data_IF_482412594955
#
_entry.id   IF_482412594955
#
_cell.length_a   1.000
_cell.length_b   1.000
_cell.length_c   1.000
_cell.angle_alpha   90.00
_cell.angle_beta   90.00
_cell.angle_gamma   90.00
#
_symmetry.space_group_name_H-M   'P 1'
#
loop_
_entity.id
_entity.type
_entity.pdbx_description
1 polymer ?
#
# COMPACT_ATOMS: atom_id res chain seq x y z
N UNK A 1 12.34 26.24 -54.56
CA UNK A 1 11.96 25.37 -53.49
C UNK A 1 11.34 26.52 -52.43
N UNK A 2 10.01 26.98 -52.69
CA UNK A 2 9.21 27.85 -52.10
C UNK A 2 8.70 27.38 -50.86
N UNK A 3 9.66 27.56 -49.51
CA UNK A 3 9.64 27.74 -48.18
C UNK A 3 7.90 27.44 -47.34
N UNK A 4 7.01 26.78 -47.19
CA UNK A 4 6.00 27.36 -46.52
C UNK A 4 5.74 28.01 -45.44
N UNK A 5 5.76 29.30 -44.94
CA UNK A 5 5.85 30.41 -43.64
C UNK A 5 4.68 29.49 -42.90
N UNK A 6 3.84 28.97 -42.83
CA UNK A 6 3.09 27.96 -41.99
C UNK A 6 3.83 27.10 -41.28
N UNK A 7 5.14 26.18 -41.67
CA UNK A 7 5.67 25.47 -41.14
C UNK A 7 6.36 25.51 -39.73
N UNK A 8 6.39 27.20 -39.48
CA UNK A 8 6.82 27.43 -38.42
C UNK A 8 5.61 27.43 -37.38
N UNK A 9 4.90 27.45 -37.65
CA UNK A 9 4.04 27.82 -36.63
C UNK A 9 3.19 26.14 -36.53
N UNK A 10 3.30 25.37 -36.32
CA UNK A 10 2.84 24.38 -36.16
C UNK A 10 3.82 23.88 -34.38
N UNK A 11 2.93 23.85 -33.69
CA UNK A 11 3.56 23.33 -31.91
C UNK A 11 3.76 22.05 -32.10
N UNK A 12 4.47 21.44 -31.85
CA UNK A 12 4.72 19.78 -31.54
C UNK A 12 3.79 19.22 -30.94
N UNK A 13 2.67 18.40 -31.54
CA UNK A 13 2.18 17.59 -30.78
C UNK A 13 2.49 16.74 -29.70
N UNK A 14 2.12 16.72 -28.20
CA UNK A 14 2.49 15.99 -27.13
C UNK A 14 2.81 14.96 -27.41
N UNK A 15 2.02 14.64 -28.59
CA UNK A 15 1.97 12.66 -29.20
C UNK A 15 3.00 12.15 -29.89
N UNK A 16 3.60 13.29 -30.81
CA UNK A 16 4.47 13.02 -31.95
C UNK A 16 5.64 13.33 -31.09
N UNK A 17 6.50 11.96 -30.41
CA UNK A 17 7.70 11.67 -30.09
C UNK A 17 9.10 12.83 -30.73
N UNK A 18 9.15 14.11 -30.73
CA UNK A 18 10.40 15.05 -30.61
C UNK A 18 10.95 14.89 -29.61
N UNK A 19 12.50 15.09 -29.45
CA UNK A 19 13.25 14.71 -28.38
C UNK A 19 12.89 16.19 -27.63
N UNK A 20 11.86 16.13 -26.47
CA UNK A 20 12.20 16.92 -25.57
C UNK A 20 13.57 17.81 -25.56
N UNK A 21 14.03 19.15 -26.02
CA UNK A 21 15.52 19.25 -25.37
C UNK A 21 14.60 19.45 -23.64
N UNK A 22 16.05 19.02 -22.72
CA UNK A 22 15.83 18.85 -21.70
C UNK A 22 16.37 19.98 -21.43
N UNK A 23 15.79 21.10 -20.51
CA UNK A 23 16.74 22.37 -20.22
C UNK A 23 16.49 21.58 -19.24
N UNK A 24 18.73 21.43 -19.49
CA UNK A 24 19.35 21.61 -17.80
C UNK A 24 18.80 22.41 -17.02
N UNK A 25 18.39 22.39 -16.00
CA UNK A 25 18.31 23.45 -14.90
C UNK A 25 19.76 23.40 -14.51
N UNK A 26 20.12 24.56 -14.84
CA UNK A 26 21.69 24.80 -14.01
C UNK A 26 21.63 24.57 -12.45
N UNK A 27 22.12 23.65 -12.09
CA UNK A 27 22.58 23.98 -10.81
C UNK A 27 22.85 24.81 -10.17
N UNK A 28 22.25 25.79 -9.50
CA UNK A 28 22.77 27.60 -9.14
C UNK A 28 21.36 28.16 -8.78
N UNK A 29 20.28 28.16 -9.64
CA UNK A 29 18.91 28.47 -9.15
C UNK A 29 18.26 28.50 -8.10
N UNK A 30 18.37 28.99 -7.13
CA UNK A 30 17.87 28.73 -5.85
C UNK A 30 16.25 28.94 -6.26
N UNK A 31 15.63 27.63 -5.74
CA UNK A 31 13.96 28.19 -6.11
C UNK A 31 13.51 29.14 -5.25
N UNK A 32 12.73 30.17 -5.60
CA UNK A 32 11.80 30.87 -4.99
C UNK A 32 11.31 30.81 -3.90
N UNK A 33 11.38 30.99 -2.72
CA UNK A 33 11.01 30.45 -1.48
C UNK A 33 9.70 30.29 -0.77
N UNK A 34 8.77 30.85 -1.51
CA UNK A 34 7.10 30.94 -1.27
C UNK A 34 6.53 30.26 -2.64
N UNK A 35 7.31 29.71 -3.93
CA UNK A 35 5.81 29.04 -4.75
C UNK A 35 5.28 27.89 -4.26
N UNK A 36 3.65 27.79 -4.76
CA UNK A 36 2.88 26.38 -4.08
C UNK A 36 3.57 25.47 -4.62
N UNK A 37 4.40 25.52 -5.91
CA UNK A 37 4.94 24.55 -6.39
C UNK A 37 6.09 23.26 -5.46
N UNK A 38 7.02 24.78 -4.97
CA UNK A 38 8.17 24.55 -3.87
C UNK A 38 7.27 23.19 -2.71
N UNK A 39 6.25 23.44 -1.94
CA UNK A 39 5.69 23.10 -1.28
C UNK A 39 5.23 21.49 -1.39
N UNK A 40 4.70 21.80 -2.67
CA UNK A 40 4.44 19.90 -3.38
C UNK A 40 5.63 19.48 -3.65
N UNK A 41 6.46 19.73 -4.04
CA UNK A 41 8.05 19.11 -3.95
C UNK A 41 8.43 18.61 -2.78
N UNK A 42 8.60 19.70 -2.02
CA UNK A 42 8.86 19.42 0.32
C UNK A 42 8.69 18.53 0.23
N UNK A 43 6.98 18.33 0.48
CA UNK A 43 6.19 16.92 0.81
C UNK A 43 6.13 16.01 -0.39
N UNK A 44 6.75 16.05 -1.24
CA UNK A 44 7.07 14.67 -2.04
C UNK A 44 8.26 14.01 -1.90
N UNK A 45 9.47 15.05 -1.38
CA UNK A 45 10.83 15.31 -0.68
C UNK A 45 10.69 14.01 0.59
N UNK A 46 9.96 14.54 1.36
CA UNK A 46 9.69 14.35 2.45
C UNK A 46 9.47 12.26 2.85
N UNK A 47 9.06 12.16 1.42
CA UNK A 47 8.53 11.11 0.99
C UNK A 47 9.10 9.98 0.82
N UNK A 48 10.85 10.73 0.48
CA UNK A 48 11.48 9.43 -0.44
C UNK A 48 11.41 8.87 0.41
N UNK A 49 11.42 7.15 0.14
CA UNK A 49 11.30 6.08 1.15
C UNK A 49 13.45 6.03 1.01
N UNK A 50 14.02 5.87 2.20
CA UNK A 50 15.14 5.77 2.15
C UNK A 50 15.84 4.85 1.90
N UNK A 51 16.44 4.62 0.90
CA UNK A 51 17.06 3.67 -0.30
C UNK A 51 17.59 2.60 0.35
N UNK A 52 17.08 1.44 1.15
CA UNK A 52 17.33 0.44 2.19
C UNK A 52 18.02 -0.57 1.24
N UNK A 53 19.33 -0.40 1.32
CA UNK A 53 20.75 -1.66 0.91
C UNK A 53 20.31 -3.14 1.64
N UNK A 54 19.06 -3.13 2.02
CA UNK A 54 19.16 -4.49 2.61
C UNK A 54 19.01 -5.51 1.69
N UNK A 55 19.66 -6.39 1.92
CA UNK A 55 18.69 -7.61 1.41
C UNK A 55 17.75 -8.26 1.67
N UNK A 56 17.18 -9.19 0.39
CA UNK A 56 15.88 -9.51 0.23
C UNK A 56 15.08 -9.69 1.53
N UNK A 57 15.81 -10.19 2.47
CA UNK A 57 15.21 -10.79 3.97
C UNK A 57 15.35 -9.44 4.81
N UNK A 58 15.67 -8.35 4.55
CA UNK A 58 15.51 -6.83 5.32
C UNK A 58 14.02 -6.69 5.56
N UNK A 59 13.41 -6.79 6.65
CA UNK A 59 12.46 -6.02 7.40
C UNK A 59 12.57 -5.04 8.08
N UNK A 60 12.62 -3.96 8.03
CA UNK A 60 12.16 -2.59 8.87
C UNK A 60 11.23 -3.19 10.10
N UNK A 61 11.48 -2.51 11.20
CA UNK A 61 10.52 -3.22 12.09
C UNK A 61 9.21 -2.42 12.14
N UNK A 62 9.28 -1.16 11.60
CA UNK A 62 7.66 -0.79 11.23
C UNK A 62 7.03 -1.42 10.26
N UNK A 63 7.40 -1.94 8.94
CA UNK A 63 7.14 -3.17 8.50
C UNK A 63 6.64 -4.49 9.20
N UNK A 64 7.19 -5.35 10.58
CA UNK A 64 6.87 -6.38 10.92
C UNK A 64 6.06 -5.54 11.90
N UNK A 65 5.50 -4.60 12.41
CA UNK A 65 4.29 -4.05 12.98
C UNK A 65 3.60 -3.61 12.33
N UNK A 66 3.35 -3.35 11.06
CA UNK A 66 2.22 -3.51 9.78
C UNK A 66 1.65 -4.97 9.56
N UNK A 67 2.96 -5.79 9.33
CA UNK A 67 2.47 -7.04 9.14
C UNK A 67 1.82 -7.46 10.35
N UNK A 68 2.49 -7.58 11.67
CA UNK A 68 1.75 -7.97 13.08
C UNK A 68 0.31 -7.48 12.64
N UNK A 69 0.26 -6.45 12.73
CA UNK A 69 -1.09 -5.40 12.83
C UNK A 69 -2.56 -6.21 11.67
N UNK A 70 -1.69 -5.87 10.54
CA UNK A 70 -2.84 -6.81 9.96
C UNK A 70 -2.99 -7.93 9.93
N UNK A 71 -2.04 -8.71 10.23
CA UNK A 71 -2.43 -10.43 10.71
C UNK A 71 -3.09 -10.38 11.62
N UNK A 72 -3.53 -10.03 12.46
CA UNK A 72 -4.11 -9.82 14.08
C UNK A 72 -5.51 -9.02 13.77
N UNK A 73 -5.58 -8.42 12.89
CA UNK A 73 -7.21 -7.16 12.38
C UNK A 73 -7.43 -8.62 11.24
N UNK A 74 -6.98 -9.12 10.30
CA UNK A 74 -7.37 -10.33 9.62
C UNK A 74 -8.17 -11.59 10.41
N UNK A 75 -7.43 -11.86 11.57
CA UNK A 75 -7.33 -12.96 12.06
C UNK A 75 -8.78 -12.56 12.87
N UNK A 76 -9.26 -11.67 13.66
CA UNK A 76 -10.42 -11.29 14.30
C UNK A 76 -11.27 -11.31 13.43
N UNK A 77 -11.10 -10.68 11.98
CA UNK A 77 -12.63 -10.48 11.25
C UNK A 77 -12.54 -11.99 10.59
N UNK A 78 -12.21 -13.03 10.45
CA UNK A 78 -12.24 -14.16 10.52
C UNK A 78 -12.94 -14.69 11.74
N UNK A 79 -12.70 -14.14 13.14
CA UNK A 79 -13.24 -15.17 13.90
C UNK A 79 -14.46 -14.30 13.61
N UNK A 80 -14.92 -13.32 13.67
CA UNK A 80 -16.51 -12.60 13.54
C UNK A 80 -17.38 -13.32 11.93
N UNK A 81 -16.05 -13.41 11.37
CA UNK A 81 -17.24 -14.28 10.02
C UNK A 81 -17.54 -15.57 10.42
N UNK A 82 -16.45 -16.72 11.21
CA UNK A 82 -16.74 -17.77 11.71
C UNK A 82 -17.91 -17.77 12.51
N UNK A 83 -18.35 -16.49 13.29
CA UNK A 83 -19.25 -16.37 14.40
C UNK A 83 -20.52 -16.07 13.83
N UNK A 84 -20.32 -15.86 12.50
CA UNK A 84 -21.57 -15.25 11.47
C UNK A 84 -21.61 -13.83 11.82
N UNK A 85 -20.89 -12.78 12.45
CA UNK A 85 -21.00 -11.73 12.78
C UNK A 85 -21.83 -11.10 13.99
N UNK A 86 -22.67 -10.61 14.27
CA UNK A 86 -23.38 -10.21 15.20
C UNK A 86 -24.87 -11.26 15.08
N UNK A 87 -25.24 -11.52 14.03
CA UNK A 87 -26.35 -12.70 13.71
C UNK A 87 -26.55 -13.82 14.80
N UNK A 88 -24.66 -14.27 15.08
CA UNK A 88 -24.46 -15.26 15.92
C UNK A 88 -24.51 -15.54 17.23
N UNK A 89 -25.34 -13.94 17.49
CA UNK A 89 -25.26 -13.23 19.18
C UNK A 89 -27.35 -14.17 19.38
N UNK A 90 -27.81 -14.87 17.97
CA UNK A 90 -29.42 -15.24 18.51
C UNK A 90 -28.62 -17.08 19.51
N UNK A 91 -27.46 -17.53 18.87
CA UNK A 91 -27.32 -18.67 19.53
C UNK A 91 -26.52 -18.60 21.29
N UNK A 92 -27.04 -17.15 21.46
CA UNK A 92 -26.64 -16.68 23.24
C UNK A 92 -24.97 -16.10 23.00
N UNK A 93 -25.00 -15.24 24.04
CA UNK A 93 -23.70 -14.49 24.04
C UNK A 93 -22.70 -15.27 24.71
N UNK A 94 -22.56 -16.47 25.36
CA UNK A 94 -21.56 -17.37 26.07
C UNK A 94 -21.25 -18.31 24.66
N UNK A 95 -21.98 -18.77 24.23
CA UNK A 95 -22.14 -19.52 22.45
C UNK A 95 -21.23 -18.88 21.41
N UNK A 96 -21.37 -17.50 21.70
CA UNK A 96 -21.05 -16.59 20.05
C UNK A 96 -19.35 -16.15 21.19
N UNK A 97 -19.77 -15.86 21.68
CA UNK A 97 -17.89 -15.53 22.43
C UNK A 97 -16.80 -16.92 22.39
N UNK A 98 -17.49 -17.99 22.87
CA UNK A 98 -16.53 -19.28 22.76
C UNK A 98 -16.09 -19.44 21.34
N UNK A 99 -17.16 -19.60 20.67
CA UNK A 99 -16.91 -19.49 18.86
C UNK A 99 -15.49 -18.60 18.68
N UNK A 100 -16.00 -17.18 18.71
CA UNK A 100 -14.70 -16.06 18.04
C UNK A 100 -13.66 -16.81 18.76
N UNK A 101 -13.49 -16.75 20.10
CA UNK A 101 -12.03 -17.54 21.16
C UNK A 101 -11.56 -18.51 20.43
N UNK A 102 -12.51 -19.93 19.92
CA UNK A 102 -12.14 -20.68 19.33
C UNK A 102 -11.80 -20.60 17.81
N UNK A 103 -12.09 -20.06 17.35
CA UNK A 103 -11.86 -19.69 15.72
C UNK A 103 -10.48 -19.34 15.36
N UNK A 104 -10.35 -18.44 16.47
CA UNK A 104 -9.26 -17.54 16.07
C UNK A 104 -7.65 -17.80 16.31
N UNK A 105 -7.48 -19.09 17.40
CA UNK A 105 -6.38 -19.39 17.19
C UNK A 105 -6.25 -20.52 15.47
N UNK A 106 -7.05 -20.89 15.22
CA UNK A 106 -7.51 -21.65 13.85
C UNK A 106 -7.04 -20.87 12.77
N UNK A 107 -7.60 -19.55 12.95
CA UNK A 107 -7.94 -18.38 11.74
C UNK A 107 -7.00 -18.14 11.62
N UNK A 108 -5.56 -18.08 12.61
CA UNK A 108 -4.25 -17.69 12.55
C UNK A 108 -3.38 -18.22 12.14
N UNK A 109 -3.44 -19.77 12.33
CA UNK A 109 -2.21 -20.90 11.78
C UNK A 109 -2.93 -21.39 10.57
N UNK A 110 -3.85 -20.87 9.81
CA UNK A 110 -4.34 -20.99 8.39
C UNK A 110 -4.09 -19.62 7.96
N UNK A 111 -4.02 -18.85 7.82
CA UNK A 111 -4.19 -17.69 6.79
C UNK A 111 -2.92 -16.84 7.65
N UNK A 112 -2.37 -16.89 9.00
CA UNK A 112 -1.19 -15.86 9.02
C UNK A 112 -0.78 -16.27 8.05
N UNK A 113 0.37 -17.16 8.21
CA UNK A 113 1.38 -17.87 7.23
C UNK A 113 1.31 -17.41 6.08
N UNK A 114 -0.25 -17.76 5.72
CA UNK A 114 -0.21 -17.52 4.03
C UNK A 114 -0.40 -16.21 3.95
N UNK A 115 -0.63 -15.11 4.30
CA UNK A 115 -1.14 -13.75 4.04
C UNK A 115 0.59 -13.30 4.50
N UNK A 116 1.12 -13.59 5.66
CA UNK A 116 2.37 -12.92 5.74
C UNK A 116 3.51 -13.75 4.54
N UNK A 117 3.22 -14.98 4.41
CA UNK A 117 4.35 -15.53 2.94
C UNK A 117 3.51 -14.38 1.83
N UNK A 118 2.37 -14.52 1.23
CA UNK A 118 1.86 -13.08 0.11
C UNK A 118 2.28 -12.06 0.05
N UNK A 119 2.66 -11.55 1.20
CA UNK A 119 3.05 -9.75 1.30
C UNK A 119 4.32 -10.22 0.83
N UNK A 120 5.23 -11.17 1.53
CA UNK A 120 7.04 -11.30 1.29
C UNK A 120 7.07 -11.70 -0.19
N UNK A 121 6.18 -12.37 -0.93
CA UNK A 121 6.56 -13.12 -2.24
C UNK A 121 5.82 -11.49 -3.56
N UNK A 122 5.26 -10.67 -2.62
CA UNK A 122 5.17 -9.39 -3.74
C UNK A 122 6.75 -8.72 -3.12
N UNK A 123 6.70 -8.46 -2.21
CA UNK A 123 8.12 -7.52 -1.81
C UNK A 123 9.85 -8.67 -2.83
N UNK A 124 9.74 -9.84 -2.53
CA UNK A 124 10.90 -10.19 -3.53
C UNK A 124 10.67 -10.55 -5.03
N UNK A 125 9.67 -10.37 -5.85
CA UNK A 125 9.37 -9.66 -7.00
C UNK A 125 9.57 -8.51 -7.27
N UNK A 126 9.34 -7.13 -6.18
CA UNK A 126 9.80 -5.85 -6.27
C UNK A 126 11.04 -5.71 -6.33
N UNK A 127 12.06 -6.77 -5.42
CA UNK A 127 13.11 -6.72 -5.11
C UNK A 127 14.28 -7.56 -6.17
N UNK A 128 13.60 -7.99 -7.14
CA UNK A 128 14.56 -8.80 -7.81
C UNK A 128 14.37 -8.13 -9.32
N UNK A 129 13.61 -7.02 -8.96
CA UNK A 129 13.04 -5.76 -10.56
C UNK A 129 13.99 -4.68 -10.11
N UNK A 130 14.87 -4.80 -9.18
CA UNK A 130 15.81 -3.74 -9.15
C UNK A 130 15.23 -2.55 -7.58
N UNK A 131 13.81 -2.67 -7.80
CA UNK A 131 13.14 -1.65 -6.71
C UNK A 131 12.84 -2.13 -5.12
N UNK A 132 13.09 -1.15 -4.61
CA UNK A 132 12.82 -0.62 -3.29
C UNK A 132 11.43 -1.01 -2.49
N UNK A 133 11.14 -2.24 -1.55
CA UNK A 133 9.59 -2.78 -1.51
C UNK A 133 9.51 -2.73 -0.08
N UNK A 134 8.15 -2.39 0.23
CA UNK A 134 7.94 -2.37 1.90
C UNK A 134 6.63 -2.72 2.14
N UNK A 135 6.30 -3.18 2.78
CA UNK A 135 4.59 -3.40 3.18
C UNK A 135 4.27 -2.45 4.41
N UNK A 136 2.91 -1.73 3.82
CA UNK A 136 2.39 -0.43 4.74
C UNK A 136 0.74 -1.13 4.82
N UNK A 137 0.06 -1.25 6.19
CA UNK A 137 -1.21 -1.53 6.20
C UNK A 137 -1.62 -0.47 6.04
N UNK A 138 -2.79 -0.39 5.68
CA UNK A 138 -4.25 0.77 6.00
C UNK A 138 -4.75 0.76 7.02
N UNK A 139 -4.23 1.40 8.19
CA UNK A 139 -5.03 1.31 10.03
C UNK A 139 -6.68 1.11 9.14
N UNK A 140 -7.24 2.60 8.72
CA UNK A 140 -8.82 2.91 7.82
C UNK A 140 -9.39 1.71 7.55
N UNK A 141 -8.57 0.57 6.39
CA UNK A 141 -9.53 -0.05 5.67
C UNK A 141 -9.41 -1.86 6.83
N UNK A 142 -8.67 -1.93 7.35
CA UNK A 142 -8.52 -2.63 8.51
C UNK A 142 -9.60 -2.80 9.74
N UNK A 143 -9.51 -1.30 10.28
CA UNK A 143 -11.03 -1.18 10.83
C UNK A 143 -12.14 -1.13 10.27
N UNK A 144 -12.26 -0.67 9.23
CA UNK A 144 -14.03 -0.88 8.44
C UNK A 144 -13.44 -2.33 8.05
N UNK A 145 -12.44 -2.81 7.63
CA UNK A 145 -12.82 -4.53 7.30
C UNK A 145 -13.25 -5.35 8.57
N UNK A 146 -12.99 -4.96 9.92
CA UNK A 146 -12.81 -5.96 10.94
C UNK A 146 -14.56 -5.40 11.65
N UNK A 147 -15.16 -4.00 10.96
CA UNK A 147 -16.05 -4.08 11.82
C UNK A 147 -17.51 -4.26 10.60
N UNK A 148 -17.00 -4.17 9.65
CA UNK A 148 -17.94 -4.95 8.18
C UNK A 148 -18.16 -6.35 8.64
N UNK A 149 -16.98 -7.29 9.13
CA UNK A 149 -16.99 -8.77 9.69
C UNK A 149 -17.91 -9.05 11.08
N UNK A 150 -17.98 -8.01 11.54
CA UNK A 150 -18.82 -7.93 12.86
C UNK A 150 -20.23 -7.65 12.68
N UNK A 151 -20.50 -6.92 12.09
CA UNK A 151 -22.00 -6.57 11.94
C UNK A 151 -22.51 -7.41 10.82
N UNK A 152 -22.10 -7.44 9.38
CA UNK A 152 -22.50 -8.56 8.38
C UNK A 152 -22.04 -10.39 8.65
N UNK A 153 -21.04 -10.34 9.38
CA UNK A 153 -20.59 -11.31 9.03
C UNK A 153 -20.13 -11.71 7.73
N UNK A 154 -19.50 -11.16 6.90
CA UNK A 154 -19.37 -10.90 5.60
C UNK A 154 -17.87 -10.20 5.64
N UNK A 155 -16.42 -11.26 5.13
CA UNK A 155 -15.04 -10.38 5.07
C UNK A 155 -15.05 -9.51 3.84
N UNK A 156 -14.88 -8.00 4.16
CA UNK A 156 -14.42 -7.91 3.11
C UNK A 156 -13.05 -6.47 3.89
N UNK A 157 -12.22 -6.70 3.46
CA UNK A 157 -11.07 -6.30 3.84
C UNK A 157 -9.87 -5.65 3.12
N UNK A 158 -9.53 -4.41 3.36
CA UNK A 158 -8.26 -3.86 2.15
C UNK A 158 -7.34 -3.65 3.58
N UNK A 159 -6.46 -4.94 3.62
CA UNK A 159 -5.08 -5.11 4.46
C UNK A 159 -4.10 -3.97 4.40
N UNK A 160 -4.11 -3.52 3.46
CA UNK A 160 -2.69 -2.54 2.87
C UNK A 160 -2.07 -3.18 1.67
N UNK A 161 -1.07 -2.29 1.06
CA UNK A 161 -0.20 -2.39 0.12
C UNK A 161 1.44 -2.87 0.04
N UNK A 162 1.92 -3.46 -0.36
CA UNK A 162 3.13 -3.20 -0.39
C UNK A 162 3.74 -1.63 -1.50
N UNK A 163 4.29 -1.29 -0.51
CA UNK A 163 4.62 0.19 -1.65
C UNK A 163 6.30 -0.04 -2.16
N UNK A 164 6.52 0.32 -3.53
CA UNK A 164 7.51 0.16 -4.52
C UNK A 164 7.79 1.18 -5.08
N UNK A 165 9.09 1.44 -5.02
CA UNK A 165 9.92 2.27 -5.45
C UNK A 165 10.80 2.26 -5.41
N UNK A 166 11.32 2.70 -7.35
CA UNK A 166 12.53 2.51 -8.33
C UNK A 166 12.79 3.56 -9.23
#
# INVERSE_FOLDING_TARGET
MVRDPRADTIEPSPFTGGRQKIHRVHAGQRPLPNSPVNSFFSVMSQTQPTLHKGGIWHFSDEEKKHLLYATAAFTLALGFLSAQGLRGLSSGLSSWVLQILLSMPIMLIAVGPAFVLHEIGHKIIAKKNGCWAEFRADPKGLQFGVLISLFLGVLFMAPGAVMVAG
#
